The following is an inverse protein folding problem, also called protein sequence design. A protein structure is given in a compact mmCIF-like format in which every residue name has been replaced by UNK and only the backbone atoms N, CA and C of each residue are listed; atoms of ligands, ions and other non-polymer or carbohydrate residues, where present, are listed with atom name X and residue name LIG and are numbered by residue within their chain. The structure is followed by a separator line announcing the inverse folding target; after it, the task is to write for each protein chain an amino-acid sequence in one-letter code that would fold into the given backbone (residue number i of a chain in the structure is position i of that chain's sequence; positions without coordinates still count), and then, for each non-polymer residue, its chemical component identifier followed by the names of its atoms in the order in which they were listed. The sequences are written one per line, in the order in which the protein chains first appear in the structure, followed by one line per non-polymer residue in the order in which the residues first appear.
data_IF_240034841150
#
_entry.id   IF_240034841150
#
_cell.length_a   1.000
_cell.length_b   1.000
_cell.length_c   1.000
_cell.angle_alpha   90.00
_cell.angle_beta   90.00
_cell.angle_gamma   90.00
#
_symmetry.space_group_name_H-M   'P 1'
#
loop_
_entity.id
_entity.type
_entity.pdbx_description
1 polymer ?
#
# COMPACT_ATOMS: atom_id res chain seq x y z
N UNK A 1 -1.79 -3.79 32.58
CA UNK A 1 -2.47 -4.83 31.34
C UNK A 1 -1.14 -5.92 31.34
N UNK A 2 -2.06 -7.31 31.14
CA UNK A 2 -1.27 -8.49 31.36
C UNK A 2 -0.29 -8.79 30.66
N UNK A 3 0.90 -9.15 30.80
CA UNK A 3 2.04 -9.58 29.73
C UNK A 3 1.42 -10.81 28.62
N UNK A 4 0.74 -11.70 29.56
CA UNK A 4 -0.06 -12.82 28.54
C UNK A 4 -0.63 -12.19 27.16
N UNK A 5 -1.12 -11.05 27.08
CA UNK A 5 -1.56 -10.37 25.81
C UNK A 5 -0.63 -9.90 24.68
N UNK A 6 0.54 -10.03 25.12
CA UNK A 6 1.78 -9.19 24.26
C UNK A 6 2.45 -10.50 23.98
N UNK A 7 2.68 -11.74 24.68
CA UNK A 7 3.01 -12.73 23.50
C UNK A 7 2.26 -13.38 22.91
N UNK A 8 0.48 -13.68 22.91
CA UNK A 8 0.15 -13.78 22.10
C UNK A 8 0.13 -12.94 21.17
N UNK A 9 0.17 -11.81 20.87
CA UNK A 9 0.51 -10.70 19.87
C UNK A 9 1.75 -11.49 18.84
N UNK A 10 2.68 -11.54 19.88
CA UNK A 10 3.73 -11.44 19.20
C UNK A 10 3.82 -13.05 18.50
N UNK A 11 3.14 -14.29 19.20
CA UNK A 11 3.02 -15.40 18.47
C UNK A 11 2.36 -15.49 17.18
N UNK A 12 1.12 -14.63 17.04
CA UNK A 12 0.30 -14.33 15.87
C UNK A 12 0.97 -13.52 14.96
N UNK A 13 1.63 -12.58 15.38
CA UNK A 13 2.68 -11.58 14.46
C UNK A 13 3.49 -12.34 14.01
N UNK A 14 4.22 -13.57 14.47
CA UNK A 14 5.22 -14.10 13.69
C UNK A 14 4.79 -15.31 12.54
N UNK A 15 3.04 -15.83 13.18
CA UNK A 15 3.04 -16.44 11.86
C UNK A 15 1.73 -16.16 10.31
N UNK A 16 2.02 -14.69 10.68
CA UNK A 16 1.51 -14.35 9.67
C UNK A 16 2.62 -13.13 9.37
N UNK A 17 3.98 -13.14 9.31
CA UNK A 17 4.64 -13.49 8.25
C UNK A 17 4.93 -13.30 6.74
N UNK A 18 3.98 -12.20 5.80
CA UNK A 18 4.43 -12.94 4.66
C UNK A 18 5.64 -12.92 4.50
N UNK A 19 6.35 -13.63 3.40
CA UNK A 19 7.64 -13.06 2.58
C UNK A 19 7.45 -11.84 1.70
N UNK A 20 7.76 -10.81 1.29
CA UNK A 20 7.83 -9.68 0.93
C UNK A 20 7.53 -10.40 -0.97
N UNK A 21 5.83 -9.79 -1.26
CA UNK A 21 6.24 -10.43 -2.50
C UNK A 21 7.07 -9.53 -3.77
N UNK A 22 7.83 -10.68 -4.75
CA UNK A 22 8.27 -10.28 -5.64
C UNK A 22 7.82 -9.62 -6.89
N UNK A 23 7.67 -8.40 -6.72
CA UNK A 23 6.82 -7.20 -8.00
C UNK A 23 7.88 -7.95 -9.17
N UNK A 24 6.92 -7.95 -10.32
CA UNK A 24 8.54 -8.25 -11.53
C UNK A 24 8.33 -6.70 -12.26
N UNK A 25 8.84 -6.30 -13.37
CA UNK A 25 9.12 -5.56 -13.89
C UNK A 25 7.63 -4.73 -14.66
N UNK A 26 7.26 -5.71 -14.69
CA UNK A 26 5.76 -5.80 -15.89
C UNK A 26 4.29 -5.73 -14.75
N UNK A 27 4.54 -6.16 -13.40
CA UNK A 27 4.20 -5.72 -12.86
C UNK A 27 3.83 -4.35 -12.42
N UNK A 28 5.06 -4.05 -12.04
CA UNK A 28 5.58 -2.52 -11.29
C UNK A 28 4.75 -1.15 -12.92
N UNK A 29 5.33 -1.48 -14.36
CA UNK A 29 5.14 -0.58 -14.83
C UNK A 29 3.06 -0.81 -15.14
N UNK A 30 2.38 -1.94 -14.82
CA UNK A 30 1.05 -1.56 -14.55
C UNK A 30 0.62 -0.84 -13.29
N UNK A 31 1.19 -1.10 -12.21
CA UNK A 31 0.73 -0.33 -11.34
C UNK A 31 1.09 1.53 -11.21
N UNK A 32 2.15 1.62 -11.70
CA UNK A 32 2.54 2.83 -12.31
C UNK A 32 1.41 3.48 -13.04
N UNK A 33 0.90 2.45 -14.40
CA UNK A 33 0.14 3.06 -15.28
C UNK A 33 -1.31 3.36 -14.60
N UNK A 34 -1.75 2.61 -14.05
CA UNK A 34 -3.02 2.61 -12.64
C UNK A 34 -3.04 3.86 -12.13
N UNK A 35 -2.06 4.00 -11.19
CA UNK A 35 -1.45 5.06 -10.51
C UNK A 35 -2.00 6.56 -11.14
N UNK A 36 -1.39 6.81 -12.39
CA UNK A 36 -1.31 7.84 -13.23
C UNK A 36 -2.95 7.76 -13.65
N UNK A 37 -3.86 6.96 -14.16
CA UNK A 37 -5.31 6.79 -14.24
C UNK A 37 -6.34 7.18 -13.38
N UNK A 38 -5.84 6.88 -12.19
CA UNK A 38 -6.29 6.91 -10.85
C UNK A 38 -6.04 8.70 -10.99
N UNK A 39 -4.96 8.86 -10.47
CA UNK A 39 -4.98 10.35 -10.41
C UNK A 39 -5.01 11.26 -11.52
N UNK A 40 -5.31 11.06 -12.67
CA UNK A 40 -5.85 11.76 -13.68
C UNK A 40 -7.42 12.18 -13.97
N UNK A 41 -7.83 10.42 -13.32
CA UNK A 41 -9.72 10.63 -13.03
C UNK A 41 -9.73 10.67 -11.85
N UNK A 42 -9.54 11.29 -10.80
CA UNK A 42 -9.74 11.88 -9.69
C UNK A 42 -10.46 10.13 -8.64
N UNK A 43 -10.28 9.02 -9.64
CA UNK A 43 -10.60 7.94 -9.22
C UNK A 43 -10.06 7.23 -8.14
N UNK A 44 -11.27 6.87 -6.88
CA UNK A 44 -10.77 5.76 -5.68
C UNK A 44 -10.46 4.81 -6.47
N UNK A 45 -9.48 4.19 -5.51
CA UNK A 45 -8.87 2.52 -5.80
C UNK A 45 -8.56 1.83 -4.90
N UNK A 46 -8.76 0.80 -4.70
CA UNK A 46 -8.13 0.00 -3.27
C UNK A 46 -6.69 -0.35 -3.58
N UNK A 47 -5.96 0.16 -3.22
CA UNK A 47 -4.42 -0.02 -2.98
C UNK A 47 -3.95 -1.36 -2.18
N UNK A 48 -3.54 -2.48 -2.64
CA UNK A 48 -2.85 -3.04 -1.79
C UNK A 48 -1.47 -3.24 -1.69
N UNK A 49 -0.74 -2.86 -0.35
CA UNK A 49 0.84 -2.40 -0.20
C UNK A 49 1.53 -3.53 0.52
N UNK A 50 2.31 -3.73 0.62
CA UNK A 50 3.26 -4.25 1.66
C UNK A 50 3.82 -3.40 2.78
N UNK A 51 3.66 -3.58 4.00
CA UNK A 51 4.61 -2.76 5.37
C UNK A 51 4.63 -3.93 6.34
N UNK A 52 5.76 -3.32 7.00
CA UNK A 52 6.06 -4.06 8.79
C UNK A 52 5.85 -5.77 8.38
N UNK A 53 6.03 -6.53 7.21
CA UNK A 53 5.64 -8.06 7.10
C UNK A 53 4.51 -8.36 6.96
N UNK A 54 3.70 -7.35 6.48
CA UNK A 54 2.14 -7.19 6.66
C UNK A 54 1.47 -7.18 5.38
N UNK A 55 0.44 -7.16 4.72
CA UNK A 55 -0.63 -7.25 3.40
C UNK A 55 -1.39 -5.82 3.90
N UNK A 56 -1.62 -4.66 3.40
CA UNK A 56 -2.73 -3.70 4.31
C UNK A 56 -3.55 -3.52 2.94
N UNK A 57 -4.74 -3.39 2.87
CA UNK A 57 -5.84 -3.00 1.58
C UNK A 57 -6.48 -1.82 1.79
N UNK A 58 -5.95 -0.69 1.39
CA UNK A 58 -6.91 0.99 1.62
C UNK A 58 -7.88 1.43 0.61
N UNK A 59 -8.96 1.86 0.34
CA UNK A 59 -9.54 2.80 -0.73
C UNK A 59 -8.67 3.84 -0.25
N UNK A 60 -8.20 4.40 -1.65
CA UNK A 60 -7.53 5.34 -1.67
C UNK A 60 -7.72 6.56 -3.03
N UNK A 61 -7.57 8.26 -3.10
CA UNK A 61 -7.32 8.77 -4.62
C UNK A 61 -6.15 8.95 -4.27
N UNK A 62 -5.37 8.96 -5.61
CA UNK A 62 -4.33 9.22 -5.94
C UNK A 62 -4.21 11.02 -5.89
N UNK A 63 -3.18 12.15 -5.49
CA UNK A 63 -3.63 13.63 -5.39
C UNK A 63 -2.04 14.06 -5.67
N UNK A 64 -1.18 13.10 -5.94
CA UNK A 64 0.64 13.48 -6.25
C UNK A 64 1.18 11.92 -6.78
N UNK A 65 2.24 12.38 -7.66
CA UNK A 65 2.75 11.39 -7.77
C UNK A 65 4.18 12.13 -8.26
N UNK A 66 5.25 11.63 -7.36
CA UNK A 66 6.77 11.98 -7.55
C UNK A 66 7.54 11.09 -7.99
N UNK A 67 7.77 10.81 -9.29
CA UNK A 67 8.29 9.84 -10.04
C UNK A 67 10.13 9.87 -10.02
N UNK A 68 10.67 11.04 -9.54
CA UNK A 68 12.02 10.94 -8.56
C UNK A 68 12.11 10.48 -7.61
N UNK A 69 11.47 10.10 -6.66
CA UNK A 69 11.41 9.74 -5.08
C UNK A 69 10.96 8.18 -5.75
N UNK A 70 10.06 8.10 -6.75
CA UNK A 70 8.63 6.89 -6.71
C UNK A 70 8.19 6.78 -5.44
N UNK A 71 7.49 7.73 -5.43
CA UNK A 71 6.85 8.12 -4.12
C UNK A 71 5.39 8.69 -4.42
N UNK A 72 4.04 8.11 -4.27
CA UNK A 72 3.02 8.79 -4.73
C UNK A 72 2.11 9.49 -2.81
N UNK A 73 1.46 10.70 -3.53
CA UNK A 73 0.56 11.19 -1.84
C UNK A 73 -0.59 11.06 -2.43
N UNK A 74 -1.31 10.24 -1.54
CA UNK A 74 -3.10 9.92 -1.43
C UNK A 74 -3.86 10.37 -0.98
N UNK A 75 -5.12 10.29 -0.86
CA UNK A 75 -5.76 10.78 0.07
C UNK A 75 -7.01 9.82 -0.11
N UNK A 76 -7.07 9.42 1.93
CA UNK A 76 -8.76 8.73 2.21
C UNK A 76 -10.20 9.68 1.72
N UNK A 77 -11.05 9.03 1.88
CA UNK A 77 -12.47 9.60 1.62
C UNK A 77 -12.90 10.70 2.89
N UNK A 78 -12.06 10.35 4.50
CA UNK A 78 -11.99 11.69 5.27
C UNK A 78 -10.83 12.52 5.19
N UNK A 79 -10.52 12.45 3.52
CA UNK A 79 -9.30 13.98 3.60
C UNK A 79 -8.02 13.60 4.43
N UNK A 80 -7.48 12.41 4.84
CA UNK A 80 -6.38 12.02 5.54
C UNK A 80 -5.73 11.56 4.48
N UNK A 81 -4.14 12.38 4.49
CA UNK A 81 -3.14 12.43 3.63
C UNK A 81 -2.19 11.02 4.30
N UNK A 82 -2.22 10.20 2.91
CA UNK A 82 -0.88 9.00 3.22
C UNK A 82 0.10 9.34 2.24
N UNK A 83 1.48 8.79 2.65
CA UNK A 83 2.25 8.77 1.87
C UNK A 83 2.75 7.34 1.49
N UNK A 84 3.34 7.08 0.22
CA UNK A 84 3.70 5.61 -0.43
C UNK A 84 4.52 5.48 -1.09
N UNK A 85 5.75 4.72 -0.63
CA UNK A 85 6.83 4.21 -1.94
C UNK A 85 5.94 3.28 -3.30
N UNK A 86 5.79 3.40 -4.48
CA UNK A 86 5.80 2.34 -5.19
C UNK A 86 6.44 1.23 -5.48
N UNK A 87 7.69 0.97 -4.68
CA UNK A 87 7.72 -0.26 -4.53
C UNK A 87 7.53 -1.32 -3.66
N UNK A 88 6.51 -0.60 -3.04
CA UNK A 88 5.62 -1.15 -1.08
C UNK A 88 4.03 -1.28 -2.32
N UNK A 89 4.04 -0.54 -3.10
CA UNK A 89 2.92 -1.20 -3.74
C UNK A 89 2.47 -2.72 -4.58
N UNK A 90 1.44 -3.38 -4.17
CA UNK A 90 1.28 -4.86 -4.90
C UNK A 90 0.62 -4.69 -5.69
N UNK A 91 -0.60 -4.46 -5.58
CA UNK A 91 -1.80 -4.07 -6.57
C UNK A 91 -2.34 -3.48 -6.24
N UNK A 92 -3.07 -2.54 -7.13
CA UNK A 92 -4.63 -1.92 -7.91
C UNK A 92 -5.52 -2.59 -8.19
N UNK A 93 -6.91 -2.47 -7.62
CA UNK A 93 -7.96 -2.14 -7.98
C UNK A 93 -8.89 -1.23 -7.87
N UNK A 94 -9.62 -0.81 -9.25
CA UNK A 94 -10.61 0.07 -9.58
C UNK A 94 -11.86 -0.03 -9.21
#
# INVERSE_FOLDING_TARGET
MPEQFAVIKEIISEQTKVPRPIVTQDAKEKIENKLLISYLGEEEILLTYYKDCYLYKNYITVVDINPINETITCTDRIGLRMFFIIKECLSLVM
#
